data_IF_816789513566
#
_entry.id   IF_816789513566
#
_cell.length_a   1.000
_cell.length_b   1.000
_cell.length_c   1.000
_cell.angle_alpha   90.00
_cell.angle_beta   90.00
_cell.angle_gamma   90.00
#
_symmetry.space_group_name_H-M   'P 1'
#
loop_
_entity.id
_entity.type
_entity.pdbx_description
1 polymer ?
#
# COMPACT_ATOMS: atom_id res chain seq x y z
N UNK A 1 20.91 13.15 -24.19
CA UNK A 1 20.82 14.00 -23.42
C UNK A 1 21.02 13.69 -22.15
N UNK A 2 21.27 14.40 -21.21
CA UNK A 2 21.84 14.26 -19.81
C UNK A 2 20.59 13.96 -19.24
N UNK A 3 20.08 13.27 -18.39
CA UNK A 3 18.91 13.44 -17.88
C UNK A 3 19.48 13.67 -16.10
N UNK A 4 19.14 15.07 -15.50
CA UNK A 4 19.26 15.11 -14.11
C UNK A 4 18.04 14.55 -12.89
N UNK A 5 18.95 14.28 -11.71
CA UNK A 5 17.90 13.96 -10.75
C UNK A 5 18.24 14.57 -9.66
N UNK A 6 17.34 15.20 -9.07
CA UNK A 6 16.77 16.25 -8.16
C UNK A 6 15.91 15.76 -7.12
N UNK A 7 16.35 16.23 -5.70
CA UNK A 7 15.40 15.71 -4.69
C UNK A 7 13.60 16.24 -5.01
N UNK A 8 12.69 15.40 -4.63
CA UNK A 8 11.10 15.98 -4.55
C UNK A 8 11.34 17.75 -3.71
N UNK A 9 9.83 18.13 -4.37
CA UNK A 9 9.45 19.11 -3.51
C UNK A 9 8.00 19.49 -3.82
N UNK A 10 6.97 20.10 -3.07
CA UNK A 10 5.68 20.12 -2.94
C UNK A 10 5.16 20.82 -3.95
N UNK A 11 5.82 21.27 -4.75
CA UNK A 11 5.55 22.14 -6.53
C UNK A 11 5.43 20.79 -7.25
N UNK A 12 6.36 19.39 -7.20
CA UNK A 12 6.12 18.28 -8.15
C UNK A 12 4.78 17.70 -8.03
N UNK A 13 4.11 17.89 -7.12
CA UNK A 13 2.88 17.06 -6.46
C UNK A 13 2.39 16.57 -7.82
N UNK A 14 1.69 17.67 -8.61
CA UNK A 14 0.92 17.74 -10.31
C UNK A 14 1.70 16.85 -10.63
N UNK A 15 2.86 16.39 -10.79
CA UNK A 15 3.74 15.99 -11.68
C UNK A 15 3.54 13.46 -11.33
N UNK A 16 3.51 13.69 -10.10
CA UNK A 16 3.30 12.42 -9.30
C UNK A 16 1.52 11.90 -9.77
N UNK A 17 1.22 13.11 -9.85
CA UNK A 17 -0.25 12.67 -10.08
C UNK A 17 -0.85 12.68 -11.62
N UNK A 18 -0.12 13.18 -12.26
CA UNK A 18 -0.26 13.02 -13.78
C UNK A 18 0.39 11.39 -14.12
N UNK A 19 1.63 11.15 -13.32
CA UNK A 19 1.90 9.84 -13.62
C UNK A 19 1.10 8.91 -13.49
N UNK A 20 0.90 8.62 -12.21
CA UNK A 20 -0.42 7.73 -11.65
C UNK A 20 -1.65 7.70 -12.75
N UNK A 21 -1.77 8.94 -12.82
CA UNK A 21 -3.28 8.72 -14.10
C UNK A 21 -2.71 8.05 -14.81
N UNK A 22 -1.98 8.04 -15.80
CA UNK A 22 -1.22 7.73 -17.00
C UNK A 22 -1.29 5.83 -16.97
N UNK A 23 -1.15 5.21 -15.74
CA UNK A 23 -0.74 3.92 -15.14
C UNK A 23 -1.78 3.19 -14.41
N UNK A 24 -2.64 3.99 -13.83
CA UNK A 24 -3.63 3.77 -13.10
C UNK A 24 -4.92 3.33 -13.72
N UNK A 25 -5.79 3.00 -13.18
CA UNK A 25 -7.35 2.96 -13.84
C UNK A 25 -7.88 4.63 -14.06
N UNK A 26 -8.35 4.56 -15.07
CA UNK A 26 -8.77 5.87 -15.09
C UNK A 26 -9.52 6.52 -14.51
N UNK A 27 -9.13 7.44 -13.49
CA UNK A 27 -9.76 8.13 -12.16
C UNK A 27 -11.40 8.76 -12.50
N UNK A 28 -12.09 8.44 -11.79
CA UNK A 28 -13.08 9.10 -11.41
C UNK A 28 -13.13 10.46 -11.01
N UNK A 29 -11.94 10.65 -10.85
CA UNK A 29 -12.12 11.85 -9.67
C UNK A 29 -11.63 13.10 -10.73
N UNK A 30 -12.18 14.30 -10.10
CA UNK A 30 -11.09 15.67 -10.37
C UNK A 30 -9.92 16.10 -10.48
N UNK A 31 -9.24 16.26 -11.08
CA UNK A 31 -7.54 17.04 -11.27
C UNK A 31 -7.55 17.44 -9.72
N UNK A 32 -8.39 18.36 -9.18
CA UNK A 32 -8.01 18.84 -8.44
C UNK A 32 -7.89 18.11 -6.56
N UNK A 33 -8.90 16.98 -6.66
CA UNK A 33 -8.88 15.63 -5.90
C UNK A 33 -7.76 14.89 -5.90
N UNK A 34 -7.43 14.56 -7.19
CA UNK A 34 -6.26 13.78 -7.25
C UNK A 34 -4.68 14.19 -6.82
N UNK A 35 -4.95 15.65 -7.13
CA UNK A 35 -3.73 16.68 -6.60
C UNK A 35 -3.58 16.46 -4.84
N UNK A 36 -4.88 17.02 -4.12
CA UNK A 36 -4.85 16.59 -2.80
C UNK A 36 -5.12 14.86 -2.34
N UNK A 37 -4.74 13.92 -2.68
CA UNK A 37 -4.91 12.83 -2.77
C UNK A 37 -3.49 12.29 -2.41
N UNK A 38 -2.64 12.69 -3.21
CA UNK A 38 -1.27 12.65 -3.18
C UNK A 38 -0.16 13.69 -2.60
N UNK A 39 -1.10 14.88 -1.79
CA UNK A 39 -0.52 15.14 -1.08
C UNK A 39 -0.77 14.42 0.47
N UNK A 40 -2.13 14.07 0.72
CA UNK A 40 -2.52 13.34 1.77
C UNK A 40 -1.72 12.19 1.91
N UNK A 41 -1.25 11.28 0.83
CA UNK A 41 -0.26 10.10 0.31
C UNK A 41 0.62 10.60 0.78
N UNK A 42 1.38 11.67 0.62
CA UNK A 42 2.84 11.92 0.67
C UNK A 42 3.08 12.35 2.27
N UNK A 43 1.96 12.75 3.00
CA UNK A 43 1.89 13.22 4.05
C UNK A 43 1.84 12.18 5.12
N UNK A 44 1.44 11.14 4.88
CA UNK A 44 1.34 9.84 5.58
C UNK A 44 2.28 9.68 6.88
N UNK A 45 1.79 9.16 8.11
CA UNK A 45 3.08 8.80 9.10
C UNK A 45 4.24 7.52 8.91
N UNK A 46 5.69 8.23 8.94
CA UNK A 46 6.68 7.58 8.56
C UNK A 46 7.16 7.80 6.92
N UNK A 47 6.93 8.60 6.39
CA UNK A 47 6.87 9.18 4.99
C UNK A 47 7.46 9.91 4.96
N UNK A 48 8.69 10.70 3.97
CA UNK A 48 9.33 11.90 3.93
C UNK A 48 9.99 12.19 2.77
N UNK A 49 9.09 12.65 1.46
CA UNK A 49 8.84 12.43 0.65
C UNK A 49 10.48 13.49 0.07
N UNK A 50 10.29 15.02 0.55
CA UNK A 50 11.70 15.63 0.32
C UNK A 50 12.77 14.96 0.14
N UNK A 51 13.08 13.49 1.60
CA UNK A 51 14.23 12.85 1.86
C UNK A 51 13.83 11.68 0.35
N UNK A 52 13.11 11.38 0.48
CA UNK A 52 12.86 9.78 0.05
C UNK A 52 12.30 9.60 -1.46
N UNK A 53 12.25 11.27 -2.17
CA UNK A 53 11.42 11.09 -3.39
C UNK A 53 12.64 11.59 -4.57
N UNK A 54 12.89 11.02 -5.70
CA UNK A 54 13.48 11.88 -6.83
C UNK A 54 12.75 11.64 -8.14
N UNK A 55 13.04 13.44 -8.88
CA UNK A 55 12.33 13.44 -10.00
C UNK A 55 13.94 13.74 -11.10
N UNK A 56 13.30 13.09 -11.84
CA UNK A 56 14.17 12.75 -13.58
C UNK A 56 13.97 14.22 -14.04
N UNK A 57 14.84 14.21 -14.44
CA UNK A 57 14.49 15.93 -15.21
C UNK A 57 15.31 15.94 -16.44
N UNK A 58 14.61 16.60 -18.02
CA UNK A 58 15.32 16.72 -19.13
C UNK A 58 15.03 17.98 -19.06
N UNK A 59 16.26 18.80 -19.50
CA UNK A 59 16.41 19.69 -19.53
C UNK A 59 15.01 20.96 -18.79
N UNK A 60 14.77 20.83 -17.81
CA UNK A 60 13.67 21.43 -16.95
C UNK A 60 12.03 20.83 -17.04
N UNK A 61 12.22 20.26 -18.19
CA UNK A 61 10.75 19.11 -18.17
C UNK A 61 10.76 17.80 -17.42
N UNK A 62 10.35 17.75 -16.12
CA UNK A 62 10.20 16.42 -15.65
C UNK A 62 9.81 14.94 -16.49
N UNK A 63 10.55 14.13 -16.00
CA UNK A 63 10.92 12.81 -16.93
C UNK A 63 10.28 12.01 -16.18
N UNK A 64 10.03 11.84 -14.93
CA UNK A 64 9.76 10.55 -13.66
C UNK A 64 9.95 11.24 -12.60
N UNK A 65 8.82 9.83 -11.56
CA UNK A 65 9.77 9.79 -10.24
C UNK A 65 10.12 8.53 -9.93
N UNK A 66 10.70 8.70 -8.47
CA UNK A 66 10.98 7.65 -7.93
C UNK A 66 11.07 8.14 -6.33
N UNK A 67 9.77 7.20 -5.70
CA UNK A 67 9.65 7.11 -4.23
C UNK A 67 10.27 5.70 -3.63
N UNK A 68 11.22 6.09 -2.69
CA UNK A 68 11.96 4.91 -2.03
C UNK A 68 11.44 4.70 -0.66
N UNK A 69 9.87 3.78 -0.05
CA UNK A 69 9.45 3.68 0.99
C UNK A 69 10.57 2.99 1.82
N UNK A 70 10.71 3.71 2.86
CA UNK A 70 12.06 3.18 3.95
C UNK A 70 11.43 2.60 4.97
N UNK A 71 12.10 1.00 4.96
CA UNK A 71 10.93 0.19 6.05
C UNK A 71 12.30 -0.41 7.09
N UNK A 72 12.74 0.38 7.75
CA UNK A 72 14.14 0.58 8.66
C UNK A 72 14.20 -0.48 9.24
N UNK A 73 13.00 -0.94 10.01
CA UNK A 73 13.18 -2.64 10.47
C UNK A 73 13.52 -4.06 9.72
N UNK A 74 13.17 -3.95 8.56
CA UNK A 74 13.37 -5.06 7.71
C UNK A 74 14.19 -4.73 6.95
N UNK A 75 15.08 -3.02 7.28
CA UNK A 75 16.64 -2.80 6.30
C UNK A 75 16.06 -2.95 4.74
N UNK A 76 14.79 -2.89 4.58
CA UNK A 76 14.32 -3.10 3.04
C UNK A 76 13.57 -1.60 2.25
N UNK A 77 13.77 -1.43 1.50
CA UNK A 77 13.37 -0.22 0.61
C UNK A 77 12.42 -1.04 -0.60
N UNK A 78 11.24 -0.17 -0.90
CA UNK A 78 10.30 -0.51 -1.40
C UNK A 78 10.14 0.56 -2.78
N UNK A 79 10.31 0.53 -3.75
CA UNK A 79 10.42 1.75 -4.68
C UNK A 79 9.47 1.25 -5.87
N UNK A 80 8.64 2.61 -5.86
CA UNK A 80 7.68 3.28 -6.22
C UNK A 80 8.51 3.77 -7.35
N UNK A 81 8.31 3.33 -8.84
CA UNK A 81 8.98 4.43 -9.65
C UNK A 81 8.20 4.89 -10.71
N UNK A 82 7.89 5.68 -11.64
CA UNK A 82 7.06 5.99 -12.78
C UNK A 82 8.22 6.89 -13.77
N UNK A 83 8.57 6.43 -14.85
CA UNK A 83 9.45 7.07 -15.71
C UNK A 83 9.58 6.67 -17.31
N UNK A 84 9.49 7.83 -17.88
CA UNK A 84 10.41 7.61 -19.50
C UNK A 84 11.39 7.01 -19.45
N UNK A 85 11.44 6.14 -20.50
CA UNK A 85 12.87 4.73 -20.70
C UNK A 85 13.77 5.58 -20.28
N UNK A 86 14.23 7.07 -20.28
CA UNK A 86 15.85 7.40 -20.53
C UNK A 86 15.83 8.02 -19.03
N UNK A 87 14.58 7.97 -18.18
CA UNK A 87 14.57 8.81 -16.79
C UNK A 87 14.95 7.68 -15.85
N UNK A 88 14.78 6.16 -16.47
CA UNK A 88 14.71 4.85 -15.48
C UNK A 88 15.85 4.87 -14.70
N UNK A 89 17.17 4.18 -15.18
CA UNK A 89 18.09 4.72 -14.95
C UNK A 89 18.73 5.29 -14.20
N UNK A 90 18.95 6.73 -13.98
CA UNK A 90 19.32 7.97 -13.20
C UNK A 90 18.43 7.68 -11.49
N UNK A 91 16.93 7.48 -12.00
CA UNK A 91 16.17 7.38 -11.28
C UNK A 91 16.33 6.21 -9.96
N UNK A 92 17.07 4.52 -10.43
CA UNK A 92 17.10 3.77 -10.06
C UNK A 92 18.44 3.65 -9.39
N UNK A 93 19.33 4.11 -9.66
CA UNK A 93 20.66 4.39 -9.58
C UNK A 93 20.38 5.59 -8.12
N UNK A 94 20.19 6.76 -8.19
CA UNK A 94 19.67 7.53 -7.24
C UNK A 94 19.34 6.78 -6.18
N UNK A 95 18.12 5.89 -6.28
CA UNK A 95 17.60 5.40 -4.98
C UNK A 95 17.83 4.33 -4.21
N UNK A 96 19.00 3.42 -5.14
CA UNK A 96 19.94 2.29 -4.62
C UNK A 96 20.88 2.65 -4.36
N UNK A 97 21.80 3.98 -4.50
CA UNK A 97 22.96 4.84 -3.67
C UNK A 97 22.03 5.24 -2.68
N UNK A 98 20.83 5.40 -2.17
CA UNK A 98 20.43 6.46 -1.36
C UNK A 98 20.00 5.14 0.01
N UNK A 99 19.09 4.37 -0.67
CA UNK A 99 19.28 2.89 0.16
C UNK A 99 20.70 2.45 0.71
N UNK A 100 21.74 2.37 0.04
CA UNK A 100 22.76 1.77 0.33
C UNK A 100 23.44 2.93 1.57
N UNK A 101 23.70 4.63 1.30
CA UNK A 101 24.00 5.09 2.76
C UNK A 101 22.94 5.29 3.74
N UNK A 102 21.84 4.57 3.49
CA UNK A 102 20.87 4.84 4.72
C UNK A 102 21.29 3.35 5.56
N UNK A 103 21.87 2.15 4.89
CA UNK A 103 22.18 0.70 5.48
C UNK A 103 21.29 -0.44 4.81
N UNK A 104 20.28 0.24 4.04
CA UNK A 104 19.24 -0.80 3.36
C UNK A 104 20.00 -1.82 3.17
N UNK A 105 19.38 -3.10 3.21
CA UNK A 105 20.10 -4.17 2.41
C UNK A 105 19.55 -4.67 1.55
N UNK A 106 18.17 -4.32 0.87
CA UNK A 106 17.85 -4.81 -0.12
C UNK A 106 16.98 -3.85 -0.60
N UNK A 107 16.25 -3.48 -1.96
CA UNK A 107 15.92 -2.85 -2.52
C UNK A 107 15.02 -3.44 -3.61
N UNK A 108 13.74 -3.18 -3.49
CA UNK A 108 12.40 -4.24 -4.42
C UNK A 108 11.89 -3.76 -4.50
N UNK A 109 11.45 -3.63 -5.93
CA UNK A 109 10.12 -3.08 -7.05
C UNK A 109 9.08 -3.90 -7.53
N UNK A 110 8.18 -3.61 -7.25
CA UNK A 110 6.70 -3.92 -7.58
C UNK A 110 6.87 -3.89 -8.89
N UNK A 111 6.23 -4.64 -9.96
CA UNK A 111 6.26 -4.64 -11.55
C UNK A 111 4.76 -5.55 -11.84
N UNK A 112 4.38 -4.42 -12.36
CA UNK A 112 2.86 -5.37 -13.07
C UNK A 112 3.35 -6.69 -13.74
N UNK A 113 2.19 -7.52 -14.08
CA UNK A 113 2.73 -8.68 -15.09
C UNK A 113 2.81 -8.51 -16.02
N UNK A 114 2.00 -7.89 -16.52
CA UNK A 114 2.17 -6.74 -18.18
C UNK A 114 2.90 -5.74 -18.31
N UNK A 115 3.86 -6.07 -17.74
CA UNK A 115 5.33 -4.33 -17.71
C UNK A 115 6.23 -5.65 -18.41
N UNK A 116 6.51 -5.95 -19.26
CA UNK A 116 7.85 -6.52 -19.84
C UNK A 116 8.62 -5.89 -20.19
N UNK A 117 8.43 -4.45 -20.12
CA UNK A 117 9.43 -3.74 -20.82
C UNK A 117 9.90 -3.05 -19.35
N UNK A 118 9.58 -2.65 -18.43
CA UNK A 118 9.99 -2.73 -17.08
C UNK A 118 10.86 -3.59 -16.39
N UNK A 119 10.34 -5.02 -16.38
CA UNK A 119 11.14 -6.31 -16.26
C UNK A 119 12.43 -6.42 -16.41
N UNK A 120 12.15 -6.51 -17.93
CA UNK A 120 13.03 -6.38 -19.10
C UNK A 120 14.87 -5.27 -18.27
N UNK A 121 14.00 -4.13 -18.06
CA UNK A 121 15.23 -3.20 -17.60
C UNK A 121 15.68 -3.66 -16.09
N UNK A 122 14.74 -3.75 -15.32
CA UNK A 122 15.64 -3.93 -14.08
C UNK A 122 15.93 -5.40 -13.77
N UNK A 123 15.77 -6.03 -14.73
CA UNK A 123 16.63 -7.89 -14.87
C UNK A 123 17.99 -7.02 -15.51
N UNK A 124 18.31 -6.28 -16.52
CA UNK A 124 19.51 -5.75 -17.10
C UNK A 124 20.46 -4.80 -16.01
N UNK A 125 19.52 -4.12 -15.10
CA UNK A 125 19.91 -3.02 -14.33
C UNK A 125 20.82 -4.29 -12.64
N UNK A 126 20.28 -5.49 -13.23
CA UNK A 126 21.16 -6.34 -11.96
C UNK A 126 19.82 -6.84 -10.89
N UNK A 127 18.97 -6.45 -11.36
CA UNK A 127 17.45 -6.59 -10.32
C UNK A 127 17.31 -8.30 -10.02
N UNK A 128 16.98 -8.84 -9.57
CA UNK A 128 16.04 -10.35 -9.82
C UNK A 128 14.86 -11.00 -9.22
N UNK A 129 13.80 -11.43 -10.26
CA UNK A 129 12.36 -11.61 -9.47
C UNK A 129 13.03 -12.45 -8.06
N UNK A 130 12.20 -12.03 -6.88
CA UNK A 130 11.96 -12.42 -5.87
C UNK A 130 10.86 -13.57 -5.52
N UNK A 131 9.33 -12.96 -5.81
CA UNK A 131 8.27 -13.12 -5.61
C UNK A 131 7.23 -12.48 -6.07
N UNK A 132 6.23 -13.36 -6.90
CA UNK A 132 4.97 -12.98 -7.49
C UNK A 132 3.67 -12.51 -6.12
N UNK A 133 3.11 -11.63 -6.01
CA UNK A 133 1.83 -11.35 -5.37
C UNK A 133 0.44 -11.44 -6.75
N UNK A 134 -0.86 -12.47 -5.99
CA UNK A 134 -1.50 -12.55 -7.27
C UNK A 134 -2.72 -11.38 -5.96
N UNK A 135 -3.31 -10.66 -7.58
CA UNK A 135 -4.59 -9.74 -7.16
C UNK A 135 -5.82 -10.93 -8.06
N UNK A 136 -6.17 -10.95 -6.36
CA UNK A 136 -7.66 -12.17 -7.04
C UNK A 136 -8.79 -11.19 -6.88
N UNK A 137 -9.56 -11.39 -8.14
CA UNK A 137 -11.10 -11.02 -8.10
C UNK A 137 -11.89 -11.91 -8.01
N UNK A 138 -13.24 -11.57 -7.46
CA UNK A 138 -14.62 -12.24 -7.61
C UNK A 138 -15.53 -10.98 -8.61
N UNK A 139 -15.88 -11.49 -9.87
CA UNK A 139 -16.79 -11.27 -10.04
C UNK A 139 -18.19 -11.02 -9.33
N UNK A 140 -19.01 -10.01 -9.68
CA UNK A 140 -20.28 -10.16 -9.05
C UNK A 140 -20.86 -9.75 -7.45
N UNK A 141 -21.62 -9.39 -7.39
CA UNK A 141 -21.81 -8.66 -5.81
C UNK A 141 -22.81 -9.69 -5.16
N UNK A 142 -22.00 -10.69 -4.58
CA UNK A 142 -22.94 -11.84 -4.10
C UNK A 142 -22.04 -11.80 -2.33
N UNK A 143 -23.12 -11.95 -1.56
CA UNK A 143 -22.93 -12.09 -0.07
C UNK A 143 -22.36 -13.80 0.17
N UNK A 144 -21.74 -14.14 1.16
CA UNK A 144 -21.29 -14.85 1.33
C UNK A 144 -21.55 -15.60 2.95
N UNK A 145 -22.53 -16.55 2.45
CA UNK A 145 -22.74 -17.38 3.74
C UNK A 145 -21.66 -18.17 4.58
N UNK A 146 -21.34 -17.34 5.63
CA UNK A 146 -20.41 -18.04 6.48
C UNK A 146 -20.64 -17.80 7.95
N UNK A 147 -20.93 -19.06 8.40
CA UNK A 147 -21.33 -18.60 10.07
C UNK A 147 -20.11 -18.70 11.12
N UNK A 148 -20.38 -17.81 11.99
CA UNK A 148 -19.95 -17.01 13.05
C UNK A 148 -19.77 -18.24 13.62
N UNK A 149 -18.57 -18.71 14.41
CA UNK A 149 -18.51 -19.34 15.58
C UNK A 149 -19.50 -19.14 16.96
N UNK A 150 -19.62 -20.42 17.61
CA UNK A 150 -20.50 -19.81 18.76
C UNK A 150 -19.88 -18.56 19.53
N UNK A 151 -20.36 -17.61 19.73
CA UNK A 151 -19.74 -16.45 21.06
C UNK A 151 -19.24 -15.69 20.46
N UNK A 152 -18.60 -15.83 18.88
CA UNK A 152 -18.34 -14.48 18.53
C UNK A 152 -18.98 -14.17 17.86
N UNK A 153 -18.68 -12.32 18.15
CA UNK A 153 -19.49 -11.02 17.11
C UNK A 153 -18.28 -10.67 16.50
N UNK A 154 -19.11 -9.65 15.05
CA UNK A 154 -18.21 -9.34 14.95
C UNK A 154 -18.88 -7.77 14.62
N UNK A 155 -17.91 -6.36 14.42
CA UNK A 155 -18.44 -5.30 14.84
C UNK A 155 -17.47 -4.39 13.59
N UNK A 156 -17.69 -3.18 13.30
CA UNK A 156 -16.59 -1.47 12.82
C UNK A 156 -15.71 -1.44 13.87
N UNK A 157 -14.69 -1.34 13.67
CA UNK A 157 -13.59 -0.88 14.57
C UNK A 157 -13.94 0.68 14.49
N UNK A 158 -13.65 1.23 15.47
CA UNK A 158 -13.51 2.78 15.93
C UNK A 158 -12.42 2.98 16.36
N UNK A 159 -11.84 4.76 16.51
CA UNK A 159 -10.53 5.01 16.94
C UNK A 159 -10.13 4.54 18.41
N UNK A 160 -10.82 4.23 19.12
CA UNK A 160 -10.80 3.40 20.28
C UNK A 160 -9.48 2.00 20.36
N UNK A 161 -10.08 1.56 18.81
CA UNK A 161 -9.83 0.22 18.76
C UNK A 161 -7.85 0.09 18.13
N UNK A 162 -7.49 1.33 17.74
CA UNK A 162 -6.50 1.70 16.73
C UNK A 162 -5.27 0.68 17.60
N UNK A 163 -5.35 1.20 18.94
CA UNK A 163 -3.76 0.22 19.59
C UNK A 163 -4.32 -1.12 19.59
N UNK A 164 -5.40 -1.55 20.16
CA UNK A 164 -5.87 -3.26 20.05
C UNK A 164 -5.38 -4.18 18.35
N UNK A 165 -6.17 -2.97 17.38
CA UNK A 165 -6.10 -3.53 15.98
C UNK A 165 -4.23 -3.56 15.40
N UNK A 166 -3.30 -2.61 16.10
CA UNK A 166 -1.86 -2.27 15.17
C UNK A 166 -1.70 -3.84 16.57
N UNK A 167 -1.68 -3.85 17.54
CA UNK A 167 -1.27 -5.13 18.00
C UNK A 167 -1.61 -6.11 17.40
N UNK A 168 -2.88 -6.62 17.44
CA UNK A 168 -3.75 -8.05 16.59
C UNK A 168 -2.60 -7.89 14.67
N UNK A 169 -2.68 -6.74 14.10
CA UNK A 169 -2.19 -7.41 13.03
C UNK A 169 -1.00 -7.40 12.92
N UNK A 170 0.14 -6.55 13.72
CA UNK A 170 1.30 -7.01 13.83
C UNK A 170 1.56 -8.33 14.31
N UNK A 171 0.77 -8.97 14.94
CA UNK A 171 0.91 -10.40 15.51
C UNK A 171 0.51 -11.12 14.37
N UNK A 172 -0.41 -10.93 13.99
CA UNK A 172 -0.77 -11.80 13.24
C UNK A 172 0.16 -12.31 11.61
N UNK A 173 1.07 -10.72 11.45
CA UNK A 173 1.76 -10.95 10.38
C UNK A 173 3.11 -11.12 10.31
N UNK A 174 3.42 -11.52 11.91
CA UNK A 174 4.90 -11.77 12.55
C UNK A 174 5.33 -13.03 11.75
N UNK A 175 6.56 -11.80 10.94
CA UNK A 175 7.79 -12.63 10.02
C UNK A 175 7.35 -13.62 8.87
N UNK A 176 6.16 -12.74 8.96
CA UNK A 176 5.44 -12.89 7.11
C UNK A 176 5.95 -12.24 6.18
N UNK A 177 6.41 -12.61 4.95
CA UNK A 177 7.46 -12.31 3.94
C UNK A 177 6.86 -10.38 3.26
N UNK A 178 8.22 -9.89 3.61
CA UNK A 178 7.63 -8.54 2.95
C UNK A 178 6.57 -7.85 4.14
N UNK A 179 6.13 -8.01 5.52
CA UNK A 179 5.57 -7.38 6.42
C UNK A 179 6.60 -6.61 7.22
N UNK A 180 6.78 -5.77 7.33
CA UNK A 180 6.82 -4.40 8.26
C UNK A 180 6.05 -3.71 9.40
N UNK A 181 5.94 -4.17 10.52
CA UNK A 181 5.25 -3.64 11.40
C UNK A 181 5.11 -2.01 11.52
N UNK A 182 3.70 -1.97 11.30
CA UNK A 182 2.74 -0.36 12.25
C UNK A 182 2.87 0.16 13.66
N UNK A 183 2.86 1.01 13.47
CA UNK A 183 2.25 1.72 14.60
C UNK A 183 1.49 2.07 14.79
N UNK A 184 0.28 2.67 15.68
CA UNK A 184 -0.66 3.08 16.29
C UNK A 184 -0.97 4.21 15.21
N UNK A 185 0.17 5.29 14.79
CA UNK A 185 -0.16 6.23 14.18
C UNK A 185 -0.09 5.84 12.86
N UNK A 186 0.56 5.23 12.33
CA UNK A 186 -0.04 5.03 10.51
C UNK A 186 -1.11 4.15 10.26
N UNK A 187 -1.81 3.29 11.48
CA UNK A 187 -2.56 2.52 12.07
C UNK A 187 -3.90 3.49 11.34
N UNK A 188 -4.21 4.76 12.31
CA UNK A 188 -4.84 5.72 12.62
C UNK A 188 -5.02 6.63 11.59
N UNK A 189 -4.06 6.50 10.93
CA UNK A 189 -3.47 7.54 9.58
C UNK A 189 -4.65 6.83 8.49
N UNK A 190 -4.08 5.55 8.03
CA UNK A 190 -4.51 4.74 6.89
C UNK A 190 -5.95 4.27 7.04
N UNK A 191 -6.89 3.90 8.55
CA UNK A 191 -7.86 3.81 8.96
C UNK A 191 -8.65 5.57 8.42
N UNK A 192 -8.76 6.41 9.21
CA UNK A 192 -8.85 7.43 9.81
C UNK A 192 -9.13 8.69 8.72
N UNK A 193 -8.01 8.52 8.43
CA UNK A 193 -7.56 10.26 7.53
C UNK A 193 -7.21 9.50 5.93
N UNK A 194 -6.84 8.91 5.30
CA UNK A 194 -5.43 8.67 4.21
C UNK A 194 -7.11 8.08 3.25
N UNK A 195 -7.61 7.75 3.25
CA UNK A 195 -9.10 6.93 2.36
C UNK A 195 -9.81 8.22 1.52
N UNK A 196 -10.77 8.55 0.54
CA UNK A 196 -11.05 9.51 -0.25
C UNK A 196 -12.41 9.53 1.02
N UNK A 197 -13.13 8.60 1.40
CA UNK A 197 -14.51 8.56 2.15
C UNK A 197 -14.39 8.15 3.54
N UNK A 198 -13.08 8.61 4.97
CA UNK A 198 -12.76 7.89 5.81
C UNK A 198 -14.01 8.19 6.30
N UNK A 199 -14.17 7.00 7.91
CA UNK A 199 -13.14 6.11 7.53
C UNK A 199 -13.19 5.01 6.75
N UNK A 200 -12.30 4.41 5.99
CA UNK A 200 -12.11 2.71 6.19
C UNK A 200 -12.83 2.18 6.59
N UNK A 201 -13.55 0.90 6.41
CA UNK A 201 -13.97 0.10 7.05
C UNK A 201 -13.10 -1.29 7.67
N UNK A 202 -13.03 -0.89 8.61
CA UNK A 202 -12.52 -2.02 9.64
C UNK A 202 -13.56 -2.75 10.46
N UNK A 203 -13.39 -4.42 9.81
CA UNK A 203 -14.17 -5.18 10.53
C UNK A 203 -14.02 -6.12 11.78
N UNK A 204 -13.95 -5.96 12.60
CA UNK A 204 -12.97 -6.95 13.59
C UNK A 204 -14.37 -7.96 14.45
N UNK A 205 -13.52 -8.88 14.83
CA UNK A 205 -13.96 -10.49 15.25
C UNK A 205 -14.28 -10.44 16.66
N UNK A 206 -14.78 -10.44 17.71
CA UNK A 206 -14.42 -10.52 18.98
C UNK A 206 -15.41 -11.70 19.43
N UNK A 207 -14.69 -12.53 20.40
CA UNK A 207 -14.68 -13.23 21.66
C UNK A 207 -14.62 -13.29 23.21
N UNK A 208 -16.09 -12.91 23.36
CA UNK A 208 -15.76 -13.03 25.31
C UNK A 208 -14.94 -11.95 25.32
N UNK A 209 -15.27 -10.23 24.38
CA UNK A 209 -14.61 -9.32 24.64
C UNK A 209 -13.10 -9.37 24.50
N UNK A 210 -12.92 -10.06 23.62
CA UNK A 210 -11.40 -10.43 22.88
C UNK A 210 -11.45 -9.89 21.55
N UNK A 211 -10.90 -8.97 20.92
CA UNK A 211 -10.35 -9.28 19.69
C UNK A 211 -9.33 -10.18 19.38
N UNK A 212 -9.96 -11.02 18.41
CA UNK A 212 -9.53 -12.01 17.41
C UNK A 212 -9.15 -12.03 16.44
N UNK A 213 -9.71 -11.30 15.75
CA UNK A 213 -9.55 -11.64 13.89
C UNK A 213 -9.97 -10.40 13.28
N UNK A 214 -9.95 -9.41 12.16
CA UNK A 214 -10.18 -8.62 11.62
C UNK A 214 -10.05 -9.07 10.20
N UNK A 215 -10.92 -7.52 8.94
CA UNK A 215 -10.92 -7.53 8.00
C UNK A 215 -11.24 -6.12 7.62
N UNK A 216 -9.95 -5.67 7.01
CA UNK A 216 -9.84 -4.30 6.06
C UNK A 216 -10.17 -4.04 5.05
N UNK A 217 -11.60 -3.50 4.91
CA UNK A 217 -11.76 -3.38 3.44
C UNK A 217 -11.90 -1.68 3.40
N UNK A 218 -11.40 -1.85 1.92
CA UNK A 218 -11.30 -0.37 1.12
C UNK A 218 -12.29 -0.42 0.22
N UNK A 219 -13.31 0.84 0.24
CA UNK A 219 -14.19 1.45 -0.65
C UNK A 219 -13.34 1.68 -2.15
N UNK A 220 -13.57 1.36 -3.06
CA UNK A 220 -13.21 1.75 -4.28
C UNK A 220 -13.90 3.59 -4.84
N UNK A 221 -13.50 3.97 -5.64
CA UNK A 221 -14.56 4.97 -6.38
C UNK A 221 -15.62 4.45 -6.81
N UNK A 222 -16.59 5.53 -7.29
CA UNK A 222 -17.80 5.05 -7.76
C UNK A 222 -17.19 4.65 -9.08
N UNK A 223 -17.84 2.74 -9.35
CA UNK A 223 -17.62 2.28 -10.01
C UNK A 223 -16.60 1.09 -10.24
N UNK A 224 -15.51 1.36 -9.19
CA UNK A 224 -14.64 0.62 -8.96
C UNK A 224 -14.73 -0.48 -8.15
N UNK A 225 -14.56 -1.60 -8.08
CA UNK A 225 -14.59 -2.60 -6.89
C UNK A 225 -14.06 -2.54 -5.65
N UNK A 226 -14.87 -2.92 -5.11
CA UNK A 226 -14.82 -3.09 -3.39
C UNK A 226 -13.24 -4.05 -3.38
N UNK A 227 -12.58 -3.45 -1.88
CA UNK A 227 -11.09 -4.53 -1.88
C UNK A 227 -11.17 -5.10 -0.55
N UNK A 228 -10.52 -6.13 -0.71
CA UNK A 228 -10.03 -6.51 0.86
C UNK A 228 -8.69 -6.40 1.25
N UNK A 229 -8.21 -5.79 1.81
CA UNK A 229 -6.51 -5.03 1.94
C UNK A 229 -6.07 -6.08 2.65
N UNK A 230 -6.25 -6.39 4.04
CA UNK A 230 -5.89 -7.03 4.82
C UNK A 230 -6.65 -7.89 6.10
N UNK A 231 -6.83 -8.82 6.31
CA UNK A 231 -7.21 -10.24 6.60
C UNK A 231 -6.30 -10.49 7.60
N UNK A 232 -6.38 -10.34 9.30
CA UNK A 232 -5.15 -11.38 10.32
C UNK A 232 -6.38 -11.66 11.36
N UNK A 233 -5.73 -12.96 11.82
CA UNK A 233 -5.86 -14.04 12.77
C UNK A 233 -5.40 -13.95 13.95
N UNK A 234 -5.39 -13.21 15.14
CA UNK A 234 -3.92 -13.72 16.21
C UNK A 234 -3.95 -15.05 16.40
N UNK A 235 -2.28 -15.18 16.21
CA UNK A 235 -1.77 -16.41 16.19
C UNK A 235 -2.38 -17.70 16.61
N UNK A 236 -2.92 -17.69 17.93
CA UNK A 236 -2.99 -18.55 18.73
C UNK A 236 -4.77 -19.31 18.36
N UNK A 237 -5.22 -18.30 17.40
CA UNK A 237 -6.84 -18.48 17.32
C UNK A 237 -6.91 -18.76 15.99
N UNK A 238 -5.79 -18.93 15.09
CA UNK A 238 -5.76 -19.44 13.24
C UNK A 238 -6.16 -20.86 13.66
N UNK A 239 -7.11 -21.46 12.25
CA UNK A 239 -7.20 -22.40 12.37
C UNK A 239 -8.96 -22.96 12.51
N UNK A 240 -9.42 -21.97 13.59
CA UNK A 240 -10.48 -22.03 14.27
C UNK A 240 -12.07 -21.53 12.89
N UNK A 241 -11.14 -20.58 12.14
CA UNK A 241 -11.99 -20.73 10.87
C UNK A 241 -12.98 -19.15 10.91
N UNK A 242 -11.98 -18.21 11.57
CA UNK A 242 -12.40 -16.71 12.38
C UNK A 242 -12.02 -16.20 11.03
N UNK A 243 -10.53 -16.48 10.78
CA UNK A 243 -10.49 -16.03 9.28
C UNK A 243 -11.67 -15.40 8.42
N UNK A 244 -11.95 -17.13 7.75
CA UNK A 244 -13.18 -17.22 6.96
C UNK A 244 -14.39 -16.12 7.16
N UNK A 245 -14.90 -15.98 8.41
CA UNK A 245 -15.80 -15.50 9.24
C UNK A 245 -15.62 -14.43 8.85
N UNK A 246 -15.13 -13.38 9.79
CA UNK A 246 -14.63 -12.22 9.08
C UNK A 246 -13.86 -11.68 7.62
N UNK A 247 -13.35 -12.40 6.59
CA UNK A 247 -13.45 -11.93 5.82
C UNK A 247 -15.23 -11.50 4.49
N UNK A 248 -15.99 -13.10 4.79
CA UNK A 248 -16.98 -13.17 4.49
C UNK A 248 -18.06 -11.99 4.68
N UNK A 249 -18.16 -11.74 5.88
CA UNK A 249 -18.60 -10.26 6.49
C UNK A 249 -17.92 -8.80 5.79
N UNK A 250 -16.81 -8.96 5.46
CA UNK A 250 -15.60 -7.98 4.94
C UNK A 250 -16.22 -7.65 3.54
N UNK A 251 -16.84 -9.04 2.68
CA UNK A 251 -17.48 -8.99 1.29
C UNK A 251 -18.88 -8.66 1.40
N UNK A 252 -19.42 -9.23 2.30
CA UNK A 252 -20.56 -8.52 2.25
C UNK A 252 -20.97 -6.91 2.75
N UNK A 253 -19.82 -6.46 2.92
CA UNK A 253 -19.97 -4.74 3.34
C UNK A 253 -19.35 -4.23 2.24
N UNK A 254 -18.50 -4.88 1.32
CA UNK A 254 -18.37 -4.38 -0.37
C UNK A 254 -19.62 -4.50 -1.18
N UNK A 255 -20.28 -5.49 -0.78
CA UNK A 255 -21.59 -5.46 -1.56
C UNK A 255 -22.93 -4.41 -2.02
#
# INVERSE_FOLDING_TARGET
MAYSVRRFAWDDVPLLTASEAAHGPPASAAPADAVERMRRWLAQPGMRPERDCFIADDDGTPAGYAYLVVEQPLRRGVLIFEAAPAGRAPLLDAAVSDARSIGLAVVQVDVPETDDALRSFLASAGLAHVRTHLHLRRDGAQTIDAPLPAGAAIRSAGRDDTAALTDLQNAAFRGSWGYAPNTTETIAYGVFELPDDPPDRVLLLEEGGRLLAYCWTHQGHAGAPGQIGMVGTAPAEQSRGLGRAVTAAGVDHLV
#
